data_IF_776134530556
#
_entry.id   IF_776134530556
#
_cell.length_a   1.000
_cell.length_b   1.000
_cell.length_c   1.000
_cell.angle_alpha   90.00
_cell.angle_beta   90.00
_cell.angle_gamma   90.00
#
_symmetry.space_group_name_H-M   'P 1'
#
loop_
_entity.id
_entity.type
_entity.pdbx_description
1 polymer ?
#
# COMPACT_ATOMS: atom_id res chain seq x y z
N UNK A 1 5.01 20.48 1.79
CA UNK A 1 4.77 20.44 -0.07
C UNK A 1 4.72 18.82 0.17
N UNK A 2 3.45 18.26 0.47
CA UNK A 2 3.10 16.73 0.92
C UNK A 2 1.80 16.59 -0.16
N UNK A 3 1.84 17.23 -1.54
CA UNK A 3 0.63 16.60 -2.38
C UNK A 3 0.74 15.70 -3.05
N UNK A 4 2.28 15.11 -3.73
CA UNK A 4 2.61 14.25 -4.56
C UNK A 4 2.27 12.81 -4.30
N UNK A 5 3.09 12.47 -2.87
CA UNK A 5 2.76 11.41 -2.04
C UNK A 5 1.84 10.49 -2.19
N UNK A 6 0.73 11.34 -1.32
CA UNK A 6 -0.82 10.78 -1.27
C UNK A 6 -1.20 10.60 -2.37
N UNK A 7 -1.24 11.11 -3.66
CA UNK A 7 -1.89 10.70 -4.68
C UNK A 7 -1.42 9.49 -5.53
N UNK A 8 -0.24 9.45 -5.34
CA UNK A 8 0.50 8.01 -5.47
C UNK A 8 0.07 6.90 -4.43
N UNK A 9 -0.05 7.42 -3.35
CA UNK A 9 -0.88 6.02 -2.38
C UNK A 9 -2.22 5.22 -3.25
N UNK A 10 -2.71 6.51 -2.82
CA UNK A 10 -4.58 6.49 -3.41
C UNK A 10 -4.78 5.35 -4.61
N UNK A 11 -3.88 5.30 -5.83
CA UNK A 11 -3.82 5.20 -6.89
C UNK A 11 -3.24 3.42 -6.85
N UNK A 12 -2.26 3.05 -5.78
CA UNK A 12 -1.48 2.00 -5.45
C UNK A 12 -2.74 1.19 -4.95
N UNK A 13 -3.90 1.76 -3.67
CA UNK A 13 -4.61 1.39 -2.76
C UNK A 13 -5.86 0.49 -4.23
N UNK A 14 -6.36 1.29 -4.50
CA UNK A 14 -7.32 1.07 -6.21
C UNK A 14 -6.42 -0.09 -6.80
N UNK A 15 -5.77 -0.19 -6.77
CA UNK A 15 -4.78 -1.20 -7.87
C UNK A 15 -4.74 -2.25 -6.94
N UNK A 16 -4.60 -2.37 -5.59
CA UNK A 16 -4.12 -3.85 -5.03
C UNK A 16 -5.91 -4.65 -4.65
N UNK A 17 -6.78 -3.00 -4.25
CA UNK A 17 -8.46 -3.75 -4.09
C UNK A 17 -8.61 -4.31 -5.29
N UNK A 18 -8.74 -4.44 -6.19
CA UNK A 18 -9.03 -4.58 -8.10
C UNK A 18 -8.29 -5.77 -8.33
N UNK A 19 -6.48 -5.94 -7.84
CA UNK A 19 -5.90 -7.51 -7.66
C UNK A 19 -6.23 -8.57 -7.04
N UNK A 20 -6.82 -7.98 -5.92
CA UNK A 20 -6.98 -9.01 -4.89
C UNK A 20 -8.77 -8.89 -4.38
N UNK A 21 -9.54 -8.49 -5.27
CA UNK A 21 -10.77 -8.46 -4.89
C UNK A 21 -11.61 -9.78 -4.76
N UNK A 22 -10.96 -10.97 -5.01
CA UNK A 22 -11.38 -12.42 -5.36
C UNK A 22 -11.02 -13.23 -4.36
N UNK A 23 -9.82 -12.43 -3.56
CA UNK A 23 -9.01 -13.33 -2.16
C UNK A 23 -8.98 -12.63 -1.43
N UNK A 24 -8.96 -11.37 -1.28
CA UNK A 24 -9.28 -10.63 0.16
C UNK A 24 -10.17 -9.38 0.10
N UNK A 25 -10.87 -9.03 1.49
CA UNK A 25 -11.76 -7.96 1.21
C UNK A 25 -10.87 -6.80 1.16
N UNK A 26 -11.53 -6.16 0.55
CA UNK A 26 -10.89 -4.48 0.60
C UNK A 26 -10.65 -4.04 1.62
N UNK A 27 -11.28 -4.27 3.15
CA UNK A 27 -10.72 -3.84 4.09
C UNK A 27 -9.06 -4.22 4.58
N UNK A 28 -9.17 -5.31 4.23
CA UNK A 28 -7.77 -5.89 4.93
C UNK A 28 -6.48 -5.72 4.04
N UNK A 29 -6.82 -5.26 2.76
CA UNK A 29 -6.10 -4.39 1.47
C UNK A 29 -5.22 -3.03 2.65
N UNK A 30 -6.66 -2.11 2.84
CA UNK A 30 -6.48 -1.04 3.07
C UNK A 30 -5.59 -0.97 4.84
N UNK A 31 -6.06 -1.88 5.74
CA UNK A 31 -4.98 -2.33 6.74
C UNK A 31 -3.99 -2.53 6.97
N UNK A 32 -3.45 -3.37 5.71
CA UNK A 32 -2.14 -3.49 5.22
C UNK A 32 -1.99 -2.35 4.33
N UNK A 33 -2.61 -1.82 3.59
CA UNK A 33 -1.39 -0.40 3.14
C UNK A 33 -1.43 0.81 4.28
N UNK A 34 -2.32 0.31 4.93
CA UNK A 34 -2.08 1.84 6.19
C UNK A 34 -0.74 1.58 6.96
N UNK A 35 -0.65 0.30 7.47
CA UNK A 35 0.09 -0.07 8.46
C UNK A 35 1.63 -0.14 7.48
N UNK A 36 2.06 -0.63 6.18
CA UNK A 36 3.03 -0.50 5.54
C UNK A 36 3.81 1.25 5.03
N UNK A 37 2.34 1.95 5.17
CA UNK A 37 2.92 3.41 5.08
C UNK A 37 3.04 4.19 6.52
N UNK A 38 2.48 3.78 7.43
CA UNK A 38 2.90 4.23 8.72
C UNK A 38 3.94 4.73 8.67
N UNK A 39 4.84 2.66 8.51
CA UNK A 39 6.43 2.47 8.82
C UNK A 39 6.80 3.15 8.59
N UNK A 40 6.68 3.59 6.57
CA UNK A 40 7.60 5.01 6.08
C UNK A 40 7.55 6.63 6.21
N UNK A 41 6.37 6.42 7.16
CA UNK A 41 5.86 7.94 7.61
C UNK A 41 7.01 8.58 7.97
N UNK A 42 7.97 7.90 8.78
CA UNK A 42 9.43 8.54 9.57
C UNK A 42 10.60 8.70 8.51
N UNK A 43 10.27 7.72 7.41
CA UNK A 43 11.33 8.03 6.36
C UNK A 43 11.19 9.30 5.36
N UNK A 44 12.85 9.53 5.99
CA UNK A 44 13.39 10.85 5.08
C UNK A 44 13.16 11.18 3.76
N UNK A 45 13.22 9.55 3.23
CA UNK A 45 13.08 9.77 1.35
C UNK A 45 12.37 9.20 1.63
N UNK A 46 11.02 10.03 0.80
CA UNK A 46 9.56 9.74 0.18
C UNK A 46 9.41 9.25 -0.72
N UNK A 47 10.32 9.28 -2.32
CA UNK A 47 10.55 9.14 -3.71
C UNK A 47 9.84 7.89 -3.49
N UNK A 48 10.30 6.45 -2.78
CA UNK A 48 10.73 5.25 -3.07
C UNK A 48 9.56 4.66 -2.42
N UNK A 49 8.55 5.54 -0.99
CA UNK A 49 7.86 5.11 -0.55
C UNK A 49 6.60 3.95 -1.22
N UNK A 50 6.42 4.91 -1.83
CA UNK A 50 4.93 4.09 -2.82
C UNK A 50 5.48 2.62 -2.86
N UNK A 51 6.72 2.44 -4.02
CA UNK A 51 6.73 1.23 -4.18
C UNK A 51 6.88 0.22 -3.44
N UNK A 52 7.81 0.73 -2.55
CA UNK A 52 8.25 -0.29 -0.48
C UNK A 52 6.88 -0.54 -0.35
N UNK A 53 6.20 0.12 -0.05
CA UNK A 53 4.29 -0.18 0.05
C UNK A 53 3.88 -1.07 -0.41
N UNK A 54 3.92 -1.06 -2.03
CA UNK A 54 3.02 -1.76 -2.43
C UNK A 54 3.70 -3.42 -2.66
N UNK A 55 5.51 -3.18 -2.75
CA UNK A 55 5.81 -4.38 -2.67
C UNK A 55 5.44 -5.59 -1.44
N UNK A 56 5.56 -4.23 -0.07
CA UNK A 56 5.31 -5.34 1.20
C UNK A 56 3.83 -5.71 1.30
N UNK A 57 2.59 -5.22 0.73
CA UNK A 57 1.58 -5.69 1.06
C UNK A 57 1.36 -6.77 0.08
N UNK A 58 1.67 -6.66 -0.90
CA UNK A 58 2.01 -7.99 -2.07
C UNK A 58 2.60 -9.41 -1.26
N UNK A 59 3.37 -9.03 -1.12
CA UNK A 59 3.91 -10.09 -0.35
C UNK A 59 3.68 -10.72 0.99
N UNK A 60 2.92 -9.93 1.94
CA UNK A 60 1.85 -10.50 2.72
C UNK A 60 0.80 -10.93 2.31
N UNK A 61 -0.11 -10.30 1.22
CA UNK A 61 -0.92 -10.75 0.39
C UNK A 61 -1.26 -12.24 0.30
N UNK A 62 -0.34 -12.46 -0.56
CA UNK A 62 0.30 -13.57 -1.39
C UNK A 62 0.83 -14.63 -0.43
N UNK A 63 1.36 -14.35 0.68
CA UNK A 63 1.26 -15.52 2.04
C UNK A 63 0.35 -16.19 2.56
N UNK A 64 -1.39 -15.24 2.76
CA UNK A 64 -2.29 -15.47 3.01
C UNK A 64 -3.68 -16.25 2.31
N UNK A 65 -3.32 -16.07 0.53
CA UNK A 65 -4.22 -16.55 -0.34
C UNK A 65 -4.13 -18.27 -0.50
#
# INVERSE_FOLDING_TARGET
MAGQNGIHLDQIEDRLITRYQNDVPAEDVRECMRAEADRFAAAPVRTFVPILVERAVRARLDHTA
#
